data_IF_856552539505
#
_entry.id   IF_856552539505
#
_cell.length_a   1.000
_cell.length_b   1.000
_cell.length_c   1.000
_cell.angle_alpha   90.00
_cell.angle_beta   90.00
_cell.angle_gamma   90.00
#
_symmetry.space_group_name_H-M   'P 1'
#
loop_
_entity.id
_entity.type
_entity.pdbx_description
1 polymer ?
#
# COMPACT_ATOMS: atom_id res chain seq x y z
N UNK A 1 -31.62 1.24 -0.94
CA UNK A 1 -30.56 2.19 -0.05
C UNK A 1 -29.95 0.97 0.89
N UNK A 2 -28.96 0.86 0.80
CA UNK A 2 -28.27 -0.69 1.46
C UNK A 2 -27.19 0.33 2.10
N UNK A 3 -27.29 0.03 4.04
CA UNK A 3 -26.61 0.22 4.98
C UNK A 3 -25.19 0.35 4.57
N UNK A 4 -24.29 0.98 5.25
CA UNK A 4 -23.07 1.81 4.54
C UNK A 4 -22.01 1.12 5.42
N UNK A 5 -22.07 -0.20 5.10
CA UNK A 5 -20.78 -1.14 5.24
C UNK A 5 -20.02 -1.19 4.13
N UNK A 6 -18.75 -1.26 3.92
CA UNK A 6 -17.51 -1.27 2.86
C UNK A 6 -17.74 -2.93 2.38
N UNK A 7 -18.06 -2.80 1.36
CA UNK A 7 -18.12 -4.24 0.78
C UNK A 7 -16.37 -5.26 0.71
N UNK A 8 -16.14 -6.61 1.13
CA UNK A 8 -14.96 -7.12 0.95
C UNK A 8 -14.16 -6.37 -0.42
N UNK A 9 -14.79 -6.51 -1.41
CA UNK A 9 -13.96 -5.70 -2.51
C UNK A 9 -13.56 -4.33 -2.46
N UNK A 10 -14.63 -2.60 -1.70
CA UNK A 10 -13.51 -1.79 -1.89
C UNK A 10 -12.80 -1.56 -0.49
N UNK A 11 -12.76 -2.79 0.47
CA UNK A 11 -11.46 -3.30 1.61
C UNK A 11 -10.14 -3.25 0.52
N UNK A 12 -10.31 -4.61 -0.47
CA UNK A 12 -9.27 -5.10 -0.86
C UNK A 12 -8.78 -4.02 -1.55
N UNK A 13 -9.50 -3.23 -2.54
CA UNK A 13 -9.12 -2.22 -3.52
C UNK A 13 -8.30 -1.04 -2.94
N UNK A 14 -8.64 -0.69 -1.36
CA UNK A 14 -8.39 0.35 -0.22
C UNK A 14 -6.79 -0.01 0.00
N UNK A 15 -6.56 -1.39 0.28
CA UNK A 15 -5.27 -1.70 0.31
C UNK A 15 -4.52 -1.92 -0.30
N UNK A 16 -4.64 -2.41 -1.79
CA UNK A 16 -4.32 -2.46 -2.98
C UNK A 16 -3.38 -1.07 -3.22
N UNK A 17 -4.12 0.08 -3.27
CA UNK A 17 -4.15 1.00 -3.75
C UNK A 17 -2.94 2.14 -2.40
N UNK A 18 -3.30 1.44 -1.23
CA UNK A 18 -2.11 1.84 -0.19
C UNK A 18 -0.71 1.47 -0.43
N UNK A 19 -0.53 0.35 -0.76
CA UNK A 19 0.47 -0.68 -1.17
C UNK A 19 1.22 -0.37 -2.66
N UNK A 20 0.29 -0.16 -3.29
CA UNK A 20 0.52 0.50 -4.81
C UNK A 20 1.36 1.90 -4.20
N UNK A 21 1.06 2.75 -3.78
CA UNK A 21 1.42 4.16 -3.79
C UNK A 21 2.64 3.82 -2.58
N UNK A 22 3.05 2.75 -2.04
CA UNK A 22 4.15 2.86 -1.24
C UNK A 22 5.53 2.49 -2.23
N UNK A 23 4.86 1.24 -2.98
CA UNK A 23 5.82 1.07 -3.98
C UNK A 23 5.99 1.55 -5.57
N UNK A 24 5.04 2.91 -5.65
CA UNK A 24 5.61 4.31 -6.50
C UNK A 24 5.05 3.74 -7.75
N UNK A 25 3.64 3.02 -7.76
CA UNK A 25 2.81 2.43 -8.80
C UNK A 25 1.41 2.71 -8.64
N UNK A 26 0.65 3.07 -10.12
CA UNK A 26 -0.14 3.21 -9.62
C UNK A 26 -1.27 2.25 -9.18
N UNK A 27 -1.08 0.99 -9.65
CA UNK A 27 -2.49 -0.25 -9.16
C UNK A 27 -0.85 -1.15 -9.09
N UNK A 28 -1.71 -2.06 -8.70
CA UNK A 28 -1.24 -3.58 -8.81
C UNK A 28 -2.25 -4.36 -8.79
N UNK A 29 -1.43 -5.30 -9.79
CA UNK A 29 -2.30 -6.15 -10.54
C UNK A 29 -2.52 -7.87 -9.68
N UNK A 30 -3.86 -8.19 -9.92
CA UNK A 30 -4.13 -9.26 -9.20
C UNK A 30 -3.06 -10.40 -9.10
N UNK A 31 -2.15 -10.79 -10.57
CA UNK A 31 -1.39 -11.78 -10.72
C UNK A 31 -0.09 -11.14 -10.06
N UNK A 32 0.27 -9.80 -9.71
CA UNK A 32 1.59 -9.50 -8.88
C UNK A 32 1.12 -9.75 -7.59
N UNK A 33 -0.12 -9.83 -6.97
CA UNK A 33 -0.38 -9.79 -5.89
C UNK A 33 -0.41 -11.39 -5.37
N UNK A 34 -0.85 -12.08 -6.51
CA UNK A 34 -0.64 -13.56 -6.06
C UNK A 34 0.54 -14.14 -6.29
N UNK A 35 1.70 -13.83 -7.04
CA UNK A 35 2.65 -13.80 -7.14
C UNK A 35 3.90 -13.73 -5.50
N UNK A 36 3.36 -12.65 -5.15
CA UNK A 36 4.20 -12.76 -4.53
C UNK A 36 3.66 -13.17 -2.96
N UNK A 37 2.74 -13.34 -3.18
CA UNK A 37 2.05 -14.56 -1.99
C UNK A 37 2.61 -15.66 -2.00
N UNK A 38 2.84 -16.36 -3.23
CA UNK A 38 3.43 -17.55 -3.15
C UNK A 38 4.81 -17.86 -3.08
N UNK A 39 5.24 -16.10 -3.33
CA UNK A 39 7.01 -16.11 -2.72
C UNK A 39 7.20 -16.41 -1.40
N UNK A 40 6.38 -16.20 -0.54
CA UNK A 40 5.56 -15.83 1.01
C UNK A 40 5.31 -17.47 1.47
N UNK A 41 5.07 -18.79 0.32
CA UNK A 41 4.50 -20.03 0.66
C UNK A 41 3.45 -20.04 1.07
N UNK A 42 1.98 -18.76 0.58
CA UNK A 42 1.11 -19.44 0.87
C UNK A 42 0.41 -19.62 -0.48
N UNK A 43 -0.62 -19.65 -0.67
CA UNK A 43 -1.31 -20.18 -1.87
C UNK A 43 -2.51 -19.51 -1.80
N UNK A 44 -2.33 -18.72 -3.54
CA UNK A 44 -3.57 -18.44 -3.72
C UNK A 44 -3.94 -18.03 -5.22
N UNK A 45 -4.79 -17.71 -5.76
CA UNK A 45 -4.97 -17.39 -7.29
C UNK A 45 -5.44 -16.44 -7.75
N UNK A 46 -4.55 -15.64 -8.77
CA UNK A 46 -5.14 -14.44 -9.32
C UNK A 46 -6.68 -14.45 -9.88
N UNK A 47 -7.34 -15.69 -9.94
CA UNK A 47 -8.49 -15.30 -10.12
C UNK A 47 -9.51 -15.18 -8.99
N UNK A 48 -8.90 -16.03 -7.81
CA UNK A 48 -9.72 -15.77 -6.79
C UNK A 48 -9.65 -14.13 -6.50
N UNK A 49 -8.16 -13.38 -6.60
CA UNK A 49 -8.14 -12.54 -6.29
C UNK A 49 -9.17 -11.31 -6.91
N UNK A 50 -8.68 -11.72 -8.19
CA UNK A 50 -9.75 -10.83 -9.14
C UNK A 50 -11.10 -10.78 -8.89
N UNK A 51 -11.77 -11.83 -8.81
CA UNK A 51 -13.11 -12.00 -8.65
C UNK A 51 -13.80 -11.38 -6.83
N UNK A 52 -12.58 -11.38 -5.94
CA UNK A 52 -12.43 -10.49 -4.91
C UNK A 52 -12.59 -9.08 -4.89
N UNK A 53 -11.61 -8.43 -5.89
CA UNK A 53 -11.82 -7.15 -6.36
C UNK A 53 -12.97 -6.49 -7.24
N UNK A 54 -13.71 -7.62 -8.07
CA UNK A 54 -14.79 -6.93 -8.79
C UNK A 54 -16.46 -7.67 -8.11
N UNK A 55 -16.00 -7.66 -7.02
CA UNK A 55 -17.21 -8.15 -5.97
C UNK A 55 -17.83 -9.46 -6.86
N UNK A 56 -17.47 -9.81 -7.80
CA UNK A 56 -18.21 -11.59 -8.53
C UNK A 56 -17.90 -12.79 -7.20
N UNK A 57 -17.39 -12.05 -6.11
CA UNK A 57 -17.34 -13.28 -5.13
C UNK A 57 -17.30 -12.35 -3.87
N UNK A 58 -18.25 -12.46 -3.28
CA UNK A 58 -18.59 -11.40 -1.99
C UNK A 58 -18.33 -12.08 -0.62
N UNK A 59 -18.13 -13.41 -0.33
CA UNK A 59 -18.41 -14.27 0.51
C UNK A 59 -16.97 -15.27 0.82
N UNK A 60 -15.83 -14.92 0.82
CA UNK A 60 -14.88 -15.79 0.77
C UNK A 60 -14.52 -16.60 2.08
N UNK A 61 -13.92 -17.43 1.47
CA UNK A 61 -13.38 -18.77 3.17
C UNK A 61 -12.73 -17.25 4.30
N UNK A 62 -12.35 -17.56 5.24
CA UNK A 62 -11.54 -16.96 6.34
C UNK A 62 -10.17 -17.36 5.62
N UNK A 63 -10.15 -18.23 5.15
CA UNK A 63 -8.53 -18.56 5.13
C UNK A 63 -7.84 -17.68 3.79
N UNK A 64 -8.97 -17.82 2.99
CA UNK A 64 -8.42 -16.59 1.90
C UNK A 64 -7.57 -15.32 2.13
N UNK A 65 -9.01 -14.44 2.68
CA UNK A 65 -8.89 -13.37 3.58
C UNK A 65 -7.57 -13.29 4.67
N UNK A 66 -7.32 -14.59 5.69
CA UNK A 66 -6.15 -14.68 5.92
C UNK A 66 -4.88 -14.24 5.60
N UNK A 67 -4.72 -14.89 4.35
CA UNK A 67 -3.87 -14.63 3.46
C UNK A 67 -3.53 -13.29 2.61
N UNK A 68 -4.64 -12.97 2.64
CA UNK A 68 -4.76 -10.97 2.15
C UNK A 68 -3.99 -10.31 2.90
N UNK A 69 -4.91 -10.51 4.23
CA UNK A 69 -4.71 -9.81 5.42
C UNK A 69 -2.87 -9.68 5.92
N UNK A 70 -2.28 -11.02 5.88
CA UNK A 70 -1.32 -11.32 6.19
C UNK A 70 -0.34 -10.55 5.38
N UNK A 71 -0.49 -10.78 3.70
CA UNK A 71 0.10 -9.96 2.56
C UNK A 71 -0.13 -8.87 2.96
N UNK A 72 -0.90 -8.30 2.97
CA UNK A 72 -1.34 -6.37 3.07
C UNK A 72 -0.48 -6.37 4.80
N UNK A 73 -0.12 -6.55 5.74
CA UNK A 73 0.14 -6.84 6.86
C UNK A 73 -1.09 -6.14 7.37
N UNK A 74 -2.33 -6.55 7.73
CA UNK A 74 -3.24 -6.10 8.77
C UNK A 74 -4.30 -7.19 9.33
N UNK A 75 -4.47 -6.95 10.30
CA UNK A 75 -5.37 -7.61 10.88
C UNK A 75 -7.08 -8.74 9.96
N UNK A 76 -7.18 -9.78 9.75
CA UNK A 76 -8.04 -10.37 9.37
C UNK A 76 -9.45 -9.58 9.51
N UNK A 77 -10.10 -9.25 10.61
CA UNK A 77 -11.07 -8.56 10.90
C UNK A 77 -11.34 -7.18 9.88
N UNK A 78 -10.40 -6.75 9.79
CA UNK A 78 -10.41 -5.81 8.60
C UNK A 78 -11.36 -5.76 7.50
N UNK A 79 -11.33 -6.97 7.06
CA UNK A 79 -12.48 -7.50 5.76
C UNK A 79 -13.65 -7.48 6.31
N UNK A 80 -14.17 -7.93 7.85
CA UNK A 80 -15.29 -7.98 8.04
C UNK A 80 -16.34 -6.77 8.99
N UNK A 81 -15.39 -5.86 9.73
CA UNK A 81 -15.49 -5.12 10.81
C UNK A 81 -15.57 -3.71 9.67
N UNK A 82 -16.74 -3.42 9.33
CA UNK A 82 -16.21 -1.62 8.99
C UNK A 82 -15.66 -0.48 9.94
N UNK A 83 -15.80 -0.94 11.03
CA UNK A 83 -16.20 0.11 12.41
C UNK A 83 -14.33 0.19 12.78
N UNK A 84 -13.78 -1.46 12.90
CA UNK A 84 -12.39 -1.48 12.63
C UNK A 84 -11.78 -0.83 11.79
N UNK A 85 -12.23 -1.16 10.28
CA UNK A 85 -11.90 -0.69 9.60
C UNK A 85 -11.62 1.49 9.27
N UNK A 86 -12.51 1.62 9.30
CA UNK A 86 -12.43 3.48 9.63
C UNK A 86 -11.45 3.69 10.68
N UNK A 87 -11.13 2.80 11.65
CA UNK A 87 -10.09 3.28 13.05
C UNK A 87 -9.07 3.31 12.13
N UNK A 88 -8.41 2.24 11.55
CA UNK A 88 -7.33 1.88 11.37
C UNK A 88 -6.77 2.63 10.06
N UNK A 89 -7.81 3.08 9.39
CA UNK A 89 -7.80 3.98 7.82
C UNK A 89 -7.34 5.15 8.51
N UNK A 90 -8.31 5.68 9.51
CA UNK A 90 -8.20 7.04 10.03
C UNK A 90 -6.49 7.18 11.10
N UNK A 91 -5.72 6.53 11.42
CA UNK A 91 -4.68 5.73 12.28
C UNK A 91 -3.40 5.83 10.93
N UNK A 92 -3.77 5.39 9.73
CA UNK A 92 -2.94 5.56 8.23
C UNK A 92 -2.86 6.63 7.80
N UNK A 93 -4.20 7.56 7.75
CA UNK A 93 -4.73 8.99 7.07
C UNK A 93 -3.63 9.77 7.62
N UNK A 94 -3.82 9.76 9.08
CA UNK A 94 -2.96 10.92 10.02
C UNK A 94 -1.51 10.62 9.82
N UNK A 95 -0.50 9.41 9.81
CA UNK A 95 0.59 8.83 9.60
C UNK A 95 0.67 9.51 8.37
N UNK A 96 0.09 9.30 7.25
CA UNK A 96 0.10 10.32 5.77
C UNK A 96 0.34 11.73 5.76
N UNK A 97 -0.55 12.26 6.48
CA UNK A 97 -0.84 13.53 6.88
C UNK A 97 0.31 13.96 7.26
N UNK A 98 1.42 13.20 8.47
CA UNK A 98 2.23 13.66 8.90
C UNK A 98 3.64 13.46 8.42
N UNK A 99 3.70 12.95 7.15
CA UNK A 99 4.54 12.63 5.98
C UNK A 99 4.56 13.47 5.50
N UNK A 100 3.46 14.19 4.50
CA UNK A 100 3.07 15.07 4.00
C UNK A 100 3.55 16.40 4.72
N UNK A 101 3.19 16.77 6.02
CA UNK A 101 3.76 18.08 7.25
C UNK A 101 5.45 17.91 6.55
N UNK A 102 5.93 16.93 7.13
CA UNK A 102 7.67 16.95 6.91
C UNK A 102 8.05 17.16 5.32
N UNK A 103 7.67 16.34 4.75
CA UNK A 103 7.98 16.66 3.22
C UNK A 103 7.71 18.71 3.15
N UNK A 104 6.32 18.94 3.23
CA UNK A 104 6.41 20.32 2.86
C UNK A 104 7.54 21.13 3.73
N UNK A 105 7.46 21.08 5.08
CA UNK A 105 8.72 21.65 5.62
C UNK A 105 10.29 21.33 5.17
N UNK A 106 10.43 20.14 4.55
CA UNK A 106 11.73 20.08 3.67
C UNK A 106 11.80 20.88 2.80
N UNK A 107 10.23 20.87 1.80
CA UNK A 107 10.58 21.91 0.81
C UNK A 107 10.84 23.11 0.88
N UNK A 108 10.14 23.72 2.53
CA UNK A 108 9.93 25.41 2.35
C UNK A 108 11.66 25.35 2.89
N UNK A 109 12.26 25.07 3.35
CA UNK A 109 13.79 24.86 4.07
C UNK A 109 14.50 24.61 2.72
N UNK A 110 14.07 24.38 1.72
CA UNK A 110 15.13 24.16 0.29
C UNK A 110 14.89 25.35 -0.74
N UNK A 111 13.88 26.20 -0.11
CA UNK A 111 13.76 27.32 -1.01
C UNK A 111 14.57 28.71 -0.31
N UNK A 112 14.55 28.51 1.13
CA UNK A 112 16.25 29.27 1.99
C UNK A 112 17.10 29.28 1.16
N UNK A 113 17.83 27.86 0.55
CA UNK A 113 18.95 28.22 0.45
C UNK A 113 19.29 28.85 -1.16
N UNK A 114 20.41 29.07 -1.38
CA UNK A 114 21.46 29.51 -2.36
C UNK A 114 21.18 28.17 -3.78
N UNK A 115 20.63 28.78 -5.11
CA UNK A 115 20.94 27.73 -6.20
C UNK A 115 21.75 26.51 -5.85
N UNK A 116 23.21 26.78 -5.64
CA UNK A 116 23.98 25.97 -5.67
C UNK A 116 23.91 25.17 -4.16
N UNK A 117 23.62 25.66 -3.42
CA UNK A 117 22.65 24.72 -2.21
C UNK A 117 21.71 23.88 -2.69
N UNK A 118 20.73 24.09 -3.23
CA UNK A 118 19.77 23.43 -4.04
C UNK A 118 20.32 22.72 -4.60
N UNK A 119 20.82 23.36 -5.40
CA UNK A 119 21.91 21.80 -6.85
C UNK A 119 22.28 20.72 -5.75
N UNK A 120 23.27 21.26 -4.36
CA UNK A 120 23.68 20.06 -3.99
C UNK A 120 23.23 19.05 -3.10
N UNK A 121 22.14 19.71 -2.49
CA UNK A 121 20.93 19.07 -1.87
C UNK A 121 20.58 17.77 -2.97
N UNK A 122 20.13 18.26 -4.30
CA UNK A 122 19.43 17.70 -5.01
C UNK A 122 20.38 16.32 -5.66
N UNK A 123 21.87 16.63 -6.05
CA UNK A 123 22.91 15.18 -5.80
C UNK A 123 22.85 14.58 -4.94
N UNK A 124 22.86 15.40 -3.67
CA UNK A 124 22.85 14.72 -2.36
C UNK A 124 21.71 13.35 -2.57
N UNK A 125 20.15 13.56 -2.34
CA UNK A 125 19.22 13.12 -3.07
C UNK A 125 19.39 11.84 -3.94
N UNK A 126 19.58 12.43 -5.20
CA UNK A 126 20.52 11.36 -6.12
C UNK A 126 21.14 10.27 -5.89
N UNK A 127 22.32 10.54 -5.55
CA UNK A 127 22.83 9.71 -4.52
C UNK A 127 22.43 8.98 -3.47
N UNK A 128 21.82 9.16 -2.72
CA UNK A 128 21.10 8.39 -2.04
C UNK A 128 19.98 7.45 -2.88
N UNK A 129 19.30 8.00 -3.98
CA UNK A 129 18.08 6.75 -4.22
C UNK A 129 19.62 5.81 -5.14
N UNK A 130 19.60 6.10 -5.97
CA UNK A 130 20.93 5.24 -6.42
C UNK A 130 21.14 4.41 -5.49
N UNK A 131 21.75 4.41 -4.66
CA UNK A 131 22.36 3.32 -3.29
C UNK A 131 21.34 2.66 -2.97
N UNK A 132 19.85 2.82 -2.71
CA UNK A 132 18.72 2.35 -2.20
C UNK A 132 18.45 1.40 -3.15
N UNK A 133 18.75 2.06 -4.35
CA UNK A 133 18.09 1.43 -5.61
C UNK A 133 18.78 -0.33 -5.89
N UNK A 134 19.80 -0.10 -5.33
CA UNK A 134 21.40 -1.17 -5.75
C UNK A 134 21.51 -1.95 -4.14
N UNK A 135 20.66 -1.75 -3.15
CA UNK A 135 20.53 -2.37 -2.23
C UNK A 135 19.33 -3.12 -2.41
N UNK A 136 18.41 -2.83 -3.35
CA UNK A 136 17.02 -3.35 -3.50
C UNK A 136 17.42 -4.84 -4.05
N UNK A 137 16.77 -6.18 -2.87
CA UNK A 137 17.37 -7.42 -3.43
C UNK A 137 16.81 -7.42 -5.12
N UNK A 138 17.89 -7.81 -5.85
CA UNK A 138 16.98 -8.81 -6.79
C UNK A 138 16.02 -10.02 -6.44
N UNK A 139 15.00 -9.55 -6.90
CA UNK A 139 13.53 -10.81 -7.01
C UNK A 139 14.15 -11.98 -7.70
N UNK A 140 14.62 -12.68 -7.34
CA UNK A 140 14.93 -14.05 -8.45
C UNK A 140 13.39 -14.35 -8.36
#
# INVERSE_FOLDING_TARGET
MTDGKRGIAEVLESLIGAHAKLAGKKDLSSQEIADAIRAKGANISHTTIWKLRTGQETNPRIETLGVLATHFGVQVQYFFDADYADQVDRQLRVLDSMRAGKLLNTAARLEELSPEGQDSILRMIDRTLQRERENRPADD
#
